data_IF_447293388435
#
_entry.id   IF_447293388435
#
_cell.length_a   1.000
_cell.length_b   1.000
_cell.length_c   1.000
_cell.angle_alpha   90.00
_cell.angle_beta   90.00
_cell.angle_gamma   90.00
#
_symmetry.space_group_name_H-M   'P 1'
#
loop_
_entity.id
_entity.type
_entity.pdbx_description
1 polymer ?
#
# COMPACT_ATOMS: atom_id res chain seq x y z
N UNK A 1 -2.04 21.30 11.50
CA UNK A 1 -2.32 19.51 11.86
C UNK A 1 -1.08 19.24 12.28
N UNK A 2 -1.15 17.51 12.76
CA UNK A 2 0.25 17.44 13.59
C UNK A 2 1.01 17.02 12.67
N UNK A 3 2.18 16.96 12.30
CA UNK A 3 3.04 15.97 12.03
C UNK A 3 3.02 14.98 12.27
N UNK A 4 2.79 14.33 13.00
CA UNK A 4 2.76 13.10 13.97
C UNK A 4 1.63 12.18 13.54
N UNK A 5 0.56 12.57 12.90
CA UNK A 5 -0.63 11.93 12.57
C UNK A 5 0.00 11.64 10.91
N UNK A 6 0.80 12.70 10.22
CA UNK A 6 1.42 12.54 8.69
C UNK A 6 2.18 11.59 9.06
N UNK A 7 3.07 11.37 9.82
CA UNK A 7 3.91 10.62 10.41
C UNK A 7 3.93 9.02 10.33
N UNK A 8 2.59 8.62 11.12
CA UNK A 8 1.58 7.46 11.00
C UNK A 8 0.95 7.15 10.05
N UNK A 9 0.71 8.10 9.23
CA UNK A 9 0.22 7.41 7.95
C UNK A 9 1.13 6.95 6.94
N UNK A 10 2.30 7.98 6.96
CA UNK A 10 3.61 7.49 6.35
C UNK A 10 3.99 5.92 6.47
N UNK A 11 4.44 5.80 7.79
CA UNK A 11 5.16 4.86 8.30
C UNK A 11 3.95 3.57 7.99
N UNK A 12 3.10 3.83 8.17
CA UNK A 12 2.34 2.40 7.88
C UNK A 12 2.36 2.36 6.16
N UNK A 13 1.77 3.45 5.64
CA UNK A 13 2.32 3.09 4.22
C UNK A 13 3.66 2.37 3.84
N UNK A 14 4.86 2.51 4.52
CA UNK A 14 6.22 2.33 4.23
C UNK A 14 6.35 0.63 4.44
N UNK A 15 4.94 0.27 5.85
CA UNK A 15 5.15 -1.38 6.00
C UNK A 15 4.29 -2.21 4.90
N UNK A 16 3.20 -1.40 4.31
CA UNK A 16 2.28 -1.79 3.33
C UNK A 16 3.07 -2.20 1.91
N UNK A 17 4.00 -0.97 1.57
CA UNK A 17 4.68 -1.20 0.16
C UNK A 17 5.87 -2.11 0.62
N UNK A 18 6.20 -2.15 1.79
CA UNK A 18 7.51 -3.12 1.89
C UNK A 18 7.27 -4.56 2.19
N UNK A 19 5.54 -4.54 3.04
CA UNK A 19 5.18 -6.09 2.78
C UNK A 19 4.49 -6.94 1.13
N UNK A 20 4.06 -5.85 0.30
CA UNK A 20 4.19 -6.34 -1.16
C UNK A 20 5.11 -6.51 -2.01
N UNK A 21 6.36 -5.51 -1.57
CA UNK A 21 7.66 -6.14 -2.47
C UNK A 21 8.10 -7.08 -2.17
N UNK A 22 8.29 -7.50 -0.88
CA UNK A 22 8.41 -8.68 -0.14
C UNK A 22 8.01 -9.90 -0.91
N UNK A 23 6.85 -9.63 -0.65
CA UNK A 23 5.43 -11.25 -1.21
C UNK A 23 6.19 -11.13 -2.51
N UNK A 24 5.85 -9.95 -3.29
CA UNK A 24 6.48 -10.27 -4.80
C UNK A 24 7.50 -11.04 -5.48
N UNK A 25 8.49 -10.77 -4.30
CA UNK A 25 9.80 -11.24 -4.64
C UNK A 25 9.94 -12.64 -4.16
N UNK A 26 8.74 -13.06 -3.19
CA UNK A 26 8.81 -14.23 -2.94
C UNK A 26 8.32 -15.25 -4.51
N UNK A 27 7.43 -14.69 -4.79
CA UNK A 27 6.46 -15.12 -6.01
C UNK A 27 7.49 -15.36 -7.28
N UNK A 28 8.46 -14.29 -7.37
CA UNK A 28 9.27 -14.03 -8.44
C UNK A 28 8.97 -13.14 -9.52
N UNK A 29 8.70 -12.08 -9.23
CA UNK A 29 7.92 -10.63 -9.55
C UNK A 29 8.64 -10.13 -9.16
N UNK A 30 8.64 -8.96 -10.55
CA UNK A 30 9.47 -7.86 -10.06
C UNK A 30 8.47 -6.90 -9.69
N UNK A 31 9.03 -5.73 -8.78
CA UNK A 31 7.94 -4.77 -8.00
C UNK A 31 7.78 -3.60 -8.69
N UNK A 32 6.99 -3.44 -9.67
CA UNK A 32 7.01 -2.57 -10.70
C UNK A 32 5.41 -1.43 -10.09
N UNK A 33 5.92 -0.25 -10.01
CA UNK A 33 4.89 0.58 -9.24
C UNK A 33 3.65 0.16 -10.03
N UNK A 34 3.25 -0.04 -10.87
CA UNK A 34 2.08 -0.37 -11.82
C UNK A 34 1.37 -1.58 -10.97
N UNK A 35 2.30 -2.80 -10.67
CA UNK A 35 1.87 -3.93 -10.27
C UNK A 35 1.61 -3.84 -8.52
N UNK A 36 2.53 -3.15 -8.25
CA UNK A 36 1.87 -3.33 -6.44
C UNK A 36 0.78 -2.37 -6.22
N UNK A 37 0.76 -1.48 -7.50
CA UNK A 37 -0.68 -0.50 -6.99
C UNK A 37 -1.91 -1.81 -7.16
N UNK A 38 -1.50 -2.49 -8.93
CA UNK A 38 -2.20 -3.63 -8.97
C UNK A 38 -2.95 -4.44 -7.53
N UNK A 39 -1.72 -5.11 -7.57
CA UNK A 39 -2.01 -5.87 -5.81
C UNK A 39 -3.09 -5.40 -4.82
N UNK A 40 -2.43 -3.72 -4.46
CA UNK A 40 -2.94 -3.39 -3.13
C UNK A 40 -4.86 -2.95 -3.94
N UNK A 41 -5.08 -3.23 -5.01
CA UNK A 41 -6.70 -2.84 -5.31
C UNK A 41 -7.12 -3.48 -4.92
N UNK A 42 -6.74 -4.93 -5.68
CA UNK A 42 -6.96 -6.19 -5.60
C UNK A 42 -7.50 -6.62 -4.19
N UNK A 43 -6.33 -6.36 -3.13
CA UNK A 43 -6.73 -6.35 -1.58
C UNK A 43 -7.78 -5.73 -0.97
N UNK A 44 -7.45 -4.18 -1.56
CA UNK A 44 -8.71 -3.35 -0.73
C UNK A 44 -9.93 -4.17 -1.65
N UNK A 45 -10.29 -4.55 -2.38
CA UNK A 45 -11.41 -5.06 -3.27
C UNK A 45 -12.32 -6.24 -2.66
N UNK A 46 -11.21 -6.67 -1.80
CA UNK A 46 -11.56 -7.98 -1.39
C UNK A 46 -12.21 -7.83 0.81
N UNK A 47 -13.56 -7.62 0.66
CA UNK A 47 -13.94 -6.89 1.72
C UNK A 47 -14.05 -8.29 2.72
N UNK A 48 -13.86 -9.48 2.79
CA UNK A 48 -13.24 -9.98 3.54
C UNK A 48 -12.37 -9.82 4.37
N UNK A 49 -11.23 -9.38 3.94
CA UNK A 49 -10.09 -9.22 4.66
C UNK A 49 -10.37 -7.70 5.51
N UNK A 50 -9.97 -8.19 7.09
CA UNK A 50 -10.06 -7.05 8.03
C UNK A 50 -9.10 -6.56 8.38
N UNK A 51 -8.76 -5.35 7.93
CA UNK A 51 -7.95 -4.24 8.55
C UNK A 51 -8.16 -2.87 9.65
N UNK A 52 -7.36 -2.65 9.96
CA UNK A 52 -7.16 -1.06 10.69
C UNK A 52 -7.59 -0.19 9.88
N UNK A 53 -7.98 1.01 10.07
CA UNK A 53 -8.56 2.16 9.32
C UNK A 53 -7.42 2.58 8.94
N UNK A 54 -6.03 2.93 9.59
CA UNK A 54 -4.86 3.30 9.31
C UNK A 54 -4.37 2.45 8.20
N UNK A 55 -4.42 1.22 8.06
CA UNK A 55 -4.13 0.52 7.13
C UNK A 55 -4.58 0.24 5.56
N UNK A 56 -6.43 0.27 5.79
CA UNK A 56 -6.79 0.84 4.36
C UNK A 56 -6.42 2.03 4.13
N UNK A 57 -6.34 3.18 4.75
CA UNK A 57 -5.94 4.85 4.20
C UNK A 57 -4.52 4.91 3.47
N UNK A 58 -3.93 3.96 3.99
CA UNK A 58 -2.11 3.85 4.06
C UNK A 58 -2.28 2.89 2.32
N UNK A 59 -3.06 1.54 2.48
CA UNK A 59 -3.33 1.69 1.12
C UNK A 59 -3.43 2.46 -0.30
N UNK A 60 -4.59 2.66 0.28
CA UNK A 60 -5.55 3.55 -0.81
C UNK A 60 -4.63 5.09 -1.03
N UNK A 61 -3.44 5.31 -0.05
CA UNK A 61 -2.66 6.20 -0.23
C UNK A 61 -1.49 6.21 -1.48
N UNK A 62 -1.16 4.90 -0.95
CA UNK A 62 -0.13 4.08 -1.62
C UNK A 62 -0.72 4.50 -3.24
N UNK A 63 -1.90 3.57 -3.65
CA UNK A 63 -2.16 3.56 -4.89
C UNK A 63 -2.46 4.79 -5.42
N UNK A 64 -3.06 5.52 -4.92
CA UNK A 64 -2.62 6.99 -5.33
C UNK A 64 -2.06 7.52 -5.78
N UNK A 65 -0.54 7.31 -4.66
CA UNK A 65 0.35 7.95 -5.25
C UNK A 65 0.94 6.92 -6.44
N UNK A 66 0.90 5.79 -6.32
CA UNK A 66 2.09 5.23 -7.60
C UNK A 66 1.09 5.10 -8.53
N UNK A 67 0.08 5.65 -9.13
CA UNK A 67 -0.47 5.91 -9.79
C UNK A 67 -0.53 7.19 -10.86
N UNK A 68 -0.34 8.03 -9.92
CA UNK A 68 0.41 9.32 -10.85
C UNK A 68 1.21 9.37 -11.65
N UNK A 69 1.54 9.86 -12.89
CA UNK A 69 1.94 10.56 -13.64
C UNK A 69 3.15 11.10 -13.38
N UNK A 70 4.47 11.31 -13.53
CA UNK A 70 5.36 12.34 -12.77
C UNK A 70 5.58 13.09 -14.30
#
# INVERSE_FOLDING_TARGET
MSTKDSDVLYNEMCRVVGKVVLEMRDLGQEPKHVVIAGVLRTSLANKKIKRSEITEEAMRAVVEALARKQ
#
